data_IF_431545637792
#
_entry.id   IF_431545637792
#
_cell.length_a   1.000
_cell.length_b   1.000
_cell.length_c   1.000
_cell.angle_alpha   90.00
_cell.angle_beta   90.00
_cell.angle_gamma   90.00
#
_symmetry.space_group_name_H-M   'P 1'
#
loop_
_entity.id
_entity.type
_entity.pdbx_description
1 polymer ?
#
# COMPACT_ATOMS: atom_id res chain seq x y z
N UNK A 1 10.65 -15.43 12.26
CA UNK A 1 10.58 -14.42 10.75
C UNK A 1 10.04 -14.83 9.87
N UNK A 2 9.07 -14.66 9.32
CA UNK A 2 7.98 -15.71 8.34
C UNK A 2 7.84 -14.82 7.35
N UNK A 3 8.51 -14.76 5.99
CA UNK A 3 8.22 -13.60 5.02
C UNK A 3 7.05 -14.71 4.12
N UNK A 4 5.89 -13.15 4.04
CA UNK A 4 4.89 -14.15 3.43
C UNK A 4 4.77 -13.72 2.07
N UNK A 5 4.82 -15.11 0.70
CA UNK A 5 5.02 -14.77 -0.36
C UNK A 5 3.21 -13.79 -0.96
N UNK A 6 3.86 -13.23 -1.36
CA UNK A 6 2.45 -12.59 -2.48
C UNK A 6 2.25 -13.86 -3.66
N UNK A 7 0.58 -14.08 -3.24
CA UNK A 7 0.04 -15.25 -4.33
C UNK A 7 -0.12 -14.15 -5.88
N UNK A 8 0.08 -14.63 -6.97
CA UNK A 8 0.16 -13.97 -7.82
C UNK A 8 -1.55 -14.28 -8.64
N UNK A 9 -2.16 -14.02 -9.29
CA UNK A 9 -3.40 -14.14 -9.92
C UNK A 9 -3.65 -15.62 -10.46
N UNK A 10 -4.66 -16.07 -10.25
CA UNK A 10 -4.63 -17.30 -11.43
C UNK A 10 -4.79 -16.98 -12.81
N UNK A 11 -4.49 -17.39 -13.35
CA UNK A 11 -4.21 -17.47 -15.11
C UNK A 11 -5.25 -18.24 -15.58
N UNK A 12 -6.58 -17.91 -15.93
CA UNK A 12 -8.01 -18.74 -17.07
C UNK A 12 -7.28 -19.05 -17.70
N UNK A 13 -6.50 -20.77 -18.35
CA UNK A 13 -6.09 -21.96 -18.49
C UNK A 13 -6.99 -22.88 -19.17
N UNK A 14 -7.68 -22.16 -20.60
CA UNK A 14 -8.25 -23.44 -21.26
C UNK A 14 -7.23 -24.23 -21.91
N UNK A 15 -6.73 -25.60 -20.64
CA UNK A 15 -6.44 -26.93 -21.11
C UNK A 15 -6.76 -28.07 -21.66
N UNK A 16 -5.93 -27.94 -23.27
CA UNK A 16 -5.78 -29.40 -24.12
C UNK A 16 -4.44 -30.21 -23.50
N UNK A 17 -5.18 -31.31 -22.65
CA UNK A 17 -4.74 -32.41 -22.88
C UNK A 17 -3.14 -32.60 -23.31
N UNK A 18 -2.15 -31.95 -22.60
CA UNK A 18 -0.24 -32.60 -23.31
C UNK A 18 0.50 -31.16 -23.56
N UNK A 19 0.08 -29.96 -22.86
CA UNK A 19 1.20 -28.66 -22.75
C UNK A 19 2.21 -28.83 -21.73
N UNK A 20 3.24 -29.16 -22.66
CA UNK A 20 4.89 -28.99 -21.90
C UNK A 20 5.26 -27.36 -22.65
N UNK A 21 5.73 -26.04 -21.30
CA UNK A 21 6.25 -25.19 -21.23
C UNK A 21 7.35 -24.81 -22.89
N UNK A 22 6.83 -24.44 -23.56
CA UNK A 22 7.99 -23.60 -24.71
C UNK A 22 8.55 -22.41 -24.23
N UNK A 23 9.86 -22.52 -23.78
CA UNK A 23 10.73 -21.62 -22.99
C UNK A 23 11.40 -20.92 -24.53
N UNK A 24 10.82 -19.60 -24.47
CA UNK A 24 11.42 -18.82 -25.39
C UNK A 24 11.49 -17.29 -25.01
N UNK A 25 13.05 -17.15 -24.64
CA UNK A 25 13.49 -15.71 -24.05
C UNK A 25 12.91 -14.66 -24.79
N UNK A 26 12.10 -13.82 -24.29
CA UNK A 26 11.45 -12.49 -24.68
C UNK A 26 12.47 -11.69 -25.50
N UNK A 27 13.50 -11.66 -24.74
CA UNK A 27 15.04 -10.76 -24.94
C UNK A 27 15.30 -11.19 -26.50
N UNK A 28 15.09 -12.12 -27.16
CA UNK A 28 15.78 -12.74 -27.74
C UNK A 28 15.08 -12.69 -29.53
N UNK A 29 13.67 -11.94 -28.92
CA UNK A 29 13.02 -11.38 -30.53
C UNK A 29 12.90 -9.74 -30.61
N UNK A 30 13.67 -8.87 -29.72
CA UNK A 30 14.09 -7.49 -29.72
C UNK A 30 15.83 -7.19 -29.94
N UNK A 31 15.35 -6.35 -31.06
CA UNK A 31 17.10 -5.81 -30.92
C UNK A 31 16.92 -4.06 -31.28
N UNK A 32 17.75 -3.87 -29.97
CA UNK A 32 17.50 -2.54 -29.66
C UNK A 32 16.33 -1.78 -29.34
N UNK A 33 15.03 -2.56 -29.07
CA UNK A 33 13.78 -2.04 -28.10
C UNK A 33 12.27 -1.94 -29.37
N UNK A 34 13.44 -2.41 -30.84
CA UNK A 34 12.31 -2.33 -31.92
C UNK A 34 11.95 -3.83 -32.10
N UNK A 35 10.90 -3.93 -32.12
CA UNK A 35 10.08 -5.12 -32.79
C UNK A 35 10.41 -5.69 -34.22
N UNK A 36 11.43 -5.97 -34.77
CA UNK A 36 11.18 -7.18 -36.11
C UNK A 36 10.33 -7.60 -35.73
N UNK A 37 9.31 -8.08 -36.82
CA UNK A 37 8.79 -8.51 -37.56
C UNK A 37 9.70 -9.92 -38.14
N UNK A 38 10.03 -10.95 -37.28
CA UNK A 38 10.36 -11.40 -37.45
C UNK A 38 9.92 -12.91 -38.66
N UNK A 39 9.36 -12.08 -40.00
CA UNK A 39 9.79 -12.92 -40.92
C UNK A 39 10.32 -14.55 -40.93
N UNK A 40 10.39 -15.28 -40.64
CA UNK A 40 11.03 -16.55 -41.06
C UNK A 40 9.94 -17.49 -41.18
N UNK A 41 9.04 -17.20 -42.14
CA UNK A 41 8.55 -18.56 -43.10
C UNK A 41 9.88 -19.28 -43.26
N UNK A 42 10.16 -20.32 -41.64
CA UNK A 42 11.61 -21.42 -41.76
C UNK A 42 10.81 -22.55 -42.09
N UNK A 43 10.88 -23.46 -43.41
CA UNK A 43 10.14 -24.25 -43.41
C UNK A 43 10.44 -26.20 -42.18
N UNK A 44 11.08 -25.41 -41.40
CA UNK A 44 11.31 -26.46 -40.17
C UNK A 44 11.98 -25.73 -39.14
N UNK A 45 10.77 -25.75 -37.94
CA UNK A 45 11.36 -24.84 -36.63
C UNK A 45 12.19 -25.65 -35.66
N UNK A 46 12.39 -26.97 -36.03
CA UNK A 46 13.35 -28.22 -35.46
C UNK A 46 14.86 -27.54 -35.66
N UNK A 47 15.25 -26.37 -36.49
CA UNK A 47 16.51 -26.82 -36.84
C UNK A 47 17.25 -25.04 -36.24
N UNK A 48 16.59 -24.04 -35.44
CA UNK A 48 16.91 -23.27 -34.67
C UNK A 48 17.44 -23.42 -33.61
N UNK A 49 18.64 -22.98 -33.12
CA UNK A 49 19.51 -22.46 -31.94
C UNK A 49 18.86 -22.58 -30.79
N UNK A 50 17.71 -21.35 -31.08
CA UNK A 50 17.19 -20.48 -30.04
C UNK A 50 15.85 -21.68 -29.44
N UNK A 51 15.62 -22.49 -30.23
CA UNK A 51 14.15 -23.49 -29.60
C UNK A 51 14.70 -24.35 -28.95
N UNK A 52 16.30 -24.92 -29.05
CA UNK A 52 16.43 -25.76 -28.79
C UNK A 52 16.49 -26.35 -27.49
N UNK A 53 16.12 -25.38 -26.41
CA UNK A 53 15.86 -25.54 -25.10
C UNK A 53 13.98 -25.63 -24.57
N UNK A 54 13.19 -25.34 -25.84
CA UNK A 54 11.57 -25.73 -25.47
C UNK A 54 11.23 -27.53 -26.11
N UNK A 55 11.25 -28.16 -25.30
CA UNK A 55 10.98 -29.63 -25.07
C UNK A 55 9.40 -29.91 -25.66
N UNK A 56 9.14 -29.80 -26.98
CA UNK A 56 8.16 -29.59 -27.46
C UNK A 56 7.71 -29.61 -28.74
N UNK A 57 8.62 -29.30 -29.84
CA UNK A 57 8.35 -29.01 -30.91
C UNK A 57 8.76 -29.70 -32.02
N UNK A 58 8.62 -31.48 -31.61
CA UNK A 58 8.81 -32.35 -32.52
C UNK A 58 7.10 -32.40 -32.98
N UNK A 59 7.35 -32.05 -34.54
CA UNK A 59 5.67 -32.64 -35.32
C UNK A 59 5.44 -30.96 -35.32
N UNK A 60 5.79 -30.02 -35.21
CA UNK A 60 5.23 -28.70 -35.75
C UNK A 60 6.08 -28.01 -37.29
N UNK A 61 5.29 -27.96 -38.48
CA UNK A 61 5.72 -27.90 -39.43
C UNK A 61 5.98 -26.27 -40.04
N UNK A 62 5.47 -24.78 -38.98
CA UNK A 62 5.77 -23.84 -39.23
C UNK A 62 5.38 -23.20 -37.72
N UNK A 63 5.91 -22.14 -37.15
CA UNK A 63 5.64 -21.29 -36.13
C UNK A 63 5.62 -19.70 -36.63
N UNK A 64 4.64 -19.27 -35.76
CA UNK A 64 4.94 -17.27 -36.07
C UNK A 64 5.01 -17.27 -34.68
N UNK A 65 5.78 -16.09 -34.64
CA UNK A 65 5.45 -15.46 -32.52
C UNK A 65 5.92 -14.06 -32.96
N UNK A 66 4.72 -12.96 -32.56
CA UNK A 66 4.91 -11.55 -32.38
C UNK A 66 4.99 -11.41 -30.68
N UNK A 67 5.57 -10.34 -30.47
CA UNK A 67 5.91 -9.27 -29.18
C UNK A 67 4.14 -9.04 -28.87
N UNK A 68 3.82 -9.08 -27.19
CA UNK A 68 2.63 -8.63 -26.93
C UNK A 68 3.23 -7.11 -26.79
N UNK A 69 3.71 -6.35 -27.04
CA UNK A 69 4.34 -4.88 -26.92
C UNK A 69 2.67 -3.84 -26.59
N UNK A 70 3.36 -2.90 -25.64
CA UNK A 70 2.68 -1.83 -25.21
C UNK A 70 2.71 -0.14 -25.99
N UNK A 71 4.02 -0.14 -26.36
CA UNK A 71 4.27 1.13 -26.81
C UNK A 71 6.00 1.20 -26.12
N UNK A 72 5.99 0.33 -25.09
CA UNK A 72 6.87 0.58 -23.66
C UNK A 72 7.44 -0.71 -23.07
N UNK A 73 6.83 -1.41 -22.99
CA UNK A 73 7.26 -2.84 -22.86
C UNK A 73 6.68 -4.01 -23.28
N UNK A 74 7.49 -4.87 -23.38
CA UNK A 74 6.84 -6.69 -23.80
C UNK A 74 6.20 -7.07 -22.72
N UNK A 75 5.23 -7.44 -22.87
CA UNK A 75 4.14 -8.29 -22.02
C UNK A 75 4.41 -9.54 -22.19
N UNK A 76 4.86 -10.10 -23.07
CA UNK A 76 4.85 -11.13 -23.41
C UNK A 76 4.76 -11.92 -24.63
N UNK A 77 4.74 -12.86 -25.82
CA UNK A 77 4.44 -13.56 -26.78
C UNK A 77 3.35 -14.00 -26.97
N UNK A 78 3.24 -13.63 -28.39
CA UNK A 78 2.06 -14.34 -28.91
C UNK A 78 2.50 -15.51 -29.93
N UNK A 79 1.68 -16.40 -30.06
CA UNK A 79 2.34 -17.31 -30.89
C UNK A 79 1.54 -17.94 -31.88
N UNK A 80 1.83 -18.82 -32.87
CA UNK A 80 1.02 -19.14 -33.68
C UNK A 80 1.54 -20.98 -34.41
N UNK A 81 0.99 -21.81 -34.32
CA UNK A 81 1.65 -22.93 -35.04
C UNK A 81 1.13 -23.83 -36.12
N UNK A 82 1.39 -24.05 -36.98
CA UNK A 82 0.85 -25.15 -38.25
C UNK A 82 1.40 -26.48 -38.14
N UNK A 83 0.74 -27.74 -38.47
CA UNK A 83 1.43 -28.73 -38.48
C UNK A 83 1.97 -29.10 -40.06
N UNK A 84 2.78 -30.00 -39.83
CA UNK A 84 3.12 -30.38 -41.78
C UNK A 84 2.15 -30.63 -43.03
N UNK A 85 0.61 -30.36 -42.40
CA UNK A 85 -0.18 -31.08 -43.61
C UNK A 85 -0.79 -29.87 -44.01
N UNK A 86 -0.26 -28.98 -43.44
CA UNK A 86 -0.72 -27.63 -43.84
C UNK A 86 0.52 -26.19 -44.61
N UNK A 87 0.07 -25.39 -45.43
CA UNK A 87 0.70 -24.60 -45.81
C UNK A 87 1.51 -23.43 -45.25
N UNK A 88 2.90 -23.10 -45.53
CA UNK A 88 3.98 -22.54 -44.71
C UNK A 88 3.39 -21.09 -44.59
N UNK A 89 3.34 -20.53 -43.02
CA UNK A 89 2.87 -19.48 -43.32
C UNK A 89 3.60 -17.82 -43.65
N UNK A 90 2.56 -17.00 -44.18
CA UNK A 90 2.70 -15.89 -44.94
C UNK A 90 3.22 -14.69 -44.39
N UNK A 91 3.92 -13.61 -44.94
CA UNK A 91 3.86 -12.36 -44.16
C UNK A 91 2.99 -11.72 -43.70
N UNK A 92 1.48 -12.16 -44.73
CA UNK A 92 0.51 -11.13 -44.38
C UNK A 92 -0.37 -11.66 -43.46
N UNK A 93 -0.10 -13.31 -43.01
CA UNK A 93 -0.57 -13.85 -41.70
C UNK A 93 0.49 -13.47 -40.40
N UNK A 94 1.95 -13.24 -40.83
CA UNK A 94 2.51 -12.29 -39.61
C UNK A 94 2.30 -10.84 -39.08
N UNK A 95 1.54 -10.41 -40.65
CA UNK A 95 0.98 -9.05 -40.37
C UNK A 95 -0.48 -8.93 -39.66
N UNK A 96 -1.10 -9.70 -39.79
CA UNK A 96 -2.35 -10.25 -39.30
C UNK A 96 -2.41 -10.18 -37.48
N UNK A 97 -1.40 -11.56 -37.32
CA UNK A 97 -0.49 -11.57 -36.01
C UNK A 97 0.02 -10.74 -35.17
N UNK A 98 0.98 -10.00 -35.87
CA UNK A 98 1.62 -8.91 -34.97
C UNK A 98 -0.07 -7.37 -34.72
N UNK A 99 -0.54 -7.41 -35.61
CA UNK A 99 -1.92 -6.49 -35.17
C UNK A 99 -2.50 -6.98 -33.94
N UNK A 100 -2.73 -8.09 -33.96
CA UNK A 100 -4.04 -8.92 -33.01
C UNK A 100 -2.56 -9.10 -31.56
N UNK A 101 -1.37 -9.18 -31.63
CA UNK A 101 -0.25 -8.72 -30.57
C UNK A 101 0.12 -7.69 -30.22
N UNK A 102 -0.54 -6.77 -30.90
CA UNK A 102 -0.58 -5.49 -30.59
C UNK A 102 -1.39 -4.96 -29.83
N UNK A 103 -3.37 -5.14 -30.24
CA UNK A 103 -4.21 -5.13 -29.85
C UNK A 103 -4.35 -6.06 -28.19
N UNK A 104 -4.23 -7.02 -28.18
CA UNK A 104 -3.83 -7.67 -27.13
C UNK A 104 -3.11 -7.26 -26.06
N UNK A 105 -1.65 -6.83 -26.57
CA UNK A 105 -1.06 -6.29 -25.25
C UNK A 105 -1.14 -5.08 -24.91
N UNK A 106 -2.26 -3.89 -25.47
CA UNK A 106 -3.10 -2.92 -25.40
C UNK A 106 -4.08 -3.27 -24.48
N UNK A 107 -5.02 -4.49 -24.53
CA UNK A 107 -5.93 -4.36 -24.07
C UNK A 107 -5.62 -5.22 -22.25
N UNK A 108 -4.31 -6.12 -22.24
CA UNK A 108 -4.41 -6.78 -20.94
C UNK A 108 -3.66 -5.79 -20.59
N UNK A 109 -2.64 -4.45 -20.64
CA UNK A 109 -2.55 -3.39 -20.03
C UNK A 109 -3.75 -2.83 -19.74
N UNK A 110 -4.37 -2.28 -20.19
CA UNK A 110 -5.40 -1.54 -19.92
C UNK A 110 -6.33 -2.58 -18.59
N UNK A 111 -6.78 -3.83 -18.53
CA UNK A 111 -7.31 -4.29 -17.65
C UNK A 111 -6.64 -4.60 -16.35
N UNK A 112 -5.01 -4.84 -16.32
CA UNK A 112 -4.17 -4.72 -15.31
C UNK A 112 -3.85 -3.17 -14.60
N UNK A 113 -4.37 -2.11 -15.07
CA UNK A 113 -4.33 -0.87 -14.86
C UNK A 113 -5.71 -0.81 -14.30
N UNK A 114 -6.72 -1.25 -14.76
CA UNK A 114 -7.94 -1.26 -13.72
C UNK A 114 -8.24 -2.03 -12.98
N UNK A 115 -7.09 -2.99 -12.86
CA UNK A 115 -7.17 -3.99 -11.39
C UNK A 115 -6.50 -3.41 -10.54
N UNK A 116 -5.36 -2.64 -10.62
CA UNK A 116 -4.74 -1.77 -9.88
C UNK A 116 -5.39 -0.53 -9.17
N UNK A 117 -6.44 0.08 -10.18
CA UNK A 117 -6.71 1.05 -9.97
C UNK A 117 -7.91 0.96 -8.83
N UNK A 118 -8.93 -0.36 -8.81
CA UNK A 118 -10.13 -0.97 -8.37
C UNK A 118 -8.92 -1.25 -6.61
N UNK A 119 -8.12 -1.57 -6.99
CA UNK A 119 -7.42 -2.21 -5.31
C UNK A 119 -7.02 -1.06 -4.71
N UNK A 120 -6.49 0.17 -5.82
CA UNK A 120 -6.11 1.49 -5.20
C UNK A 120 -7.32 2.14 -4.42
N UNK A 121 -8.51 2.31 -5.19
CA UNK A 121 -9.85 2.81 -4.75
C UNK A 121 -10.14 2.25 -3.36
N UNK A 122 -10.69 0.62 -3.45
CA UNK A 122 -10.62 0.02 -2.00
C UNK A 122 -9.63 0.45 -1.28
N UNK A 123 -8.89 0.36 -0.99
CA UNK A 123 -7.49 1.10 0.24
C UNK A 123 -7.86 2.02 0.41
N UNK A 124 -8.11 3.31 -0.73
CA UNK A 124 -8.63 5.03 -0.28
C UNK A 124 -9.80 4.42 0.54
N UNK A 125 -10.83 4.19 -0.10
CA UNK A 125 -12.26 3.69 0.79
C UNK A 125 -11.85 3.42 2.43
N UNK A 126 -11.22 2.54 2.74
CA UNK A 126 -10.43 2.05 3.75
C UNK A 126 -10.02 2.93 4.82
N UNK A 127 -9.39 3.21 4.14
CA UNK A 127 -8.33 4.90 4.85
C UNK A 127 -9.33 5.93 5.19
N UNK A 128 -10.03 6.55 4.62
CA UNK A 128 -10.87 7.40 4.56
C UNK A 128 -11.72 7.09 5.50
N UNK A 129 -12.65 5.77 5.95
CA UNK A 129 -13.51 5.41 6.88
C UNK A 129 -12.74 5.47 8.08
N UNK A 130 -11.39 5.20 8.35
CA UNK A 130 -10.43 4.90 8.96
C UNK A 130 -10.11 6.41 9.76
N UNK A 131 -10.24 7.19 8.93
CA UNK A 131 -10.30 8.90 9.43
C UNK A 131 -11.23 9.41 9.20
N UNK A 132 -12.63 9.10 9.40
CA UNK A 132 -13.36 9.05 10.09
C UNK A 132 -14.05 9.07 11.68
N UNK A 133 -13.45 7.88 11.82
CA UNK A 133 -13.41 7.89 13.53
C UNK A 133 -12.32 8.51 13.64
N UNK A 134 -11.26 8.33 13.05
CA UNK A 134 -9.75 9.35 13.99
C UNK A 134 -10.51 10.92 14.09
N UNK A 135 -11.29 11.41 13.12
CA UNK A 135 -11.81 13.15 13.43
C UNK A 135 -12.62 12.85 14.77
N UNK A 136 -13.74 11.86 14.91
CA UNK A 136 -14.32 11.94 15.96
C UNK A 136 -13.63 11.65 17.84
N UNK A 137 -11.94 11.39 17.53
CA UNK A 137 -11.01 11.35 18.28
C UNK A 137 -10.57 12.95 18.75
N UNK A 138 -10.79 13.77 18.21
CA UNK A 138 -10.23 15.20 18.10
C UNK A 138 -11.76 16.13 18.50
N UNK A 139 -11.33 17.15 19.49
CA UNK A 139 -12.68 17.86 20.37
C UNK A 139 -13.31 18.79 19.42
N UNK A 140 -14.13 18.68 19.45
CA UNK A 140 -14.87 19.73 18.23
C UNK A 140 -14.85 21.06 18.83
N UNK A 141 -13.90 21.42 20.06
CA UNK A 141 -14.11 22.36 20.66
C UNK A 141 -12.83 22.91 21.37
N UNK A 142 -11.63 23.61 21.55
CA UNK A 142 -11.42 23.88 23.02
C UNK A 142 -12.31 24.04 24.49
N UNK A 143 -11.89 23.86 25.40
CA UNK A 143 -12.38 24.03 26.74
C UNK A 143 -12.49 25.62 26.87
N UNK A 144 -13.95 25.92 27.55
CA UNK A 144 -13.79 26.96 27.86
C UNK A 144 -13.59 27.24 29.08
N UNK A 145 -12.19 28.03 29.60
CA UNK A 145 -11.52 27.61 30.86
C UNK A 145 -11.20 29.27 31.39
N UNK A 146 -12.37 30.02 31.91
CA UNK A 146 -11.89 31.51 32.81
C UNK A 146 -10.40 31.70 32.68
N UNK A 147 -10.09 32.83 32.25
CA UNK A 147 -9.01 33.20 32.03
C UNK A 147 -7.65 32.59 31.49
N UNK A 148 -8.15 31.38 30.57
CA UNK A 148 -7.59 30.84 29.51
C UNK A 148 -8.14 30.73 28.08
N UNK A 149 -7.16 30.94 26.72
CA UNK A 149 -7.59 30.24 25.96
C UNK A 149 -6.64 29.35 25.25
N UNK A 150 -7.54 28.09 24.79
CA UNK A 150 -6.86 26.72 24.15
C UNK A 150 -7.46 26.82 23.02
N UNK A 151 -6.26 26.25 22.33
CA UNK A 151 -6.72 25.95 20.30
C UNK A 151 -5.59 24.70 20.25
N UNK A 152 -6.03 24.14 19.49
CA UNK A 152 -5.48 22.75 19.10
C UNK A 152 -5.87 22.49 17.56
N UNK A 153 -4.71 21.74 16.61
CA UNK A 153 -5.37 21.91 15.15
C UNK A 153 -4.13 20.85 14.54
N UNK A 154 -4.78 19.18 14.15
CA UNK A 154 -3.74 18.44 13.37
C UNK A 154 -4.08 18.80 11.91
N UNK A 155 -2.89 18.29 11.52
CA UNK A 155 -3.38 17.84 9.80
C UNK A 155 -2.70 16.92 9.29
N UNK A 156 -3.19 16.10 9.39
CA UNK A 156 -2.75 14.71 9.04
C UNK A 156 -1.68 14.56 7.21
N UNK A 157 -0.68 13.92 7.19
CA UNK A 157 0.06 13.90 5.99
C UNK A 157 -0.67 13.26 4.93
N UNK A 158 -1.15 12.18 5.28
CA UNK A 158 -2.20 11.37 4.08
C UNK A 158 -3.64 11.31 5.07
N UNK A 159 -4.37 10.71 4.37
CA UNK A 159 -5.80 10.58 5.16
C UNK A 159 -5.55 10.07 6.86
N UNK A 160 -5.07 9.54 7.38
CA UNK A 160 -4.66 9.43 8.86
C UNK A 160 -3.39 9.65 9.50
N UNK A 161 -3.12 10.25 10.36
CA UNK A 161 -2.48 10.52 11.39
C UNK A 161 -1.84 9.69 12.08
N UNK A 162 -0.59 9.54 12.81
CA UNK A 162 -0.40 9.85 14.40
C UNK A 162 -0.13 10.57 15.52
N UNK A 163 -0.24 11.58 14.99
CA UNK A 163 -0.23 13.00 15.69
C UNK A 163 -1.86 13.00 16.15
N UNK A 164 -1.81 13.52 17.35
CA UNK A 164 -2.85 13.60 18.28
C UNK A 164 -2.72 14.71 19.48
N UNK A 165 -3.21 15.37 19.67
CA UNK A 165 -3.72 16.10 20.81
C UNK A 165 -5.65 16.40 21.32
N UNK A 166 -5.39 16.98 22.75
CA UNK A 166 -7.55 16.54 23.52
C UNK A 166 -6.84 17.44 24.46
N UNK A 167 -8.47 17.66 25.15
CA UNK A 167 -8.54 18.83 26.06
C UNK A 167 -9.40 17.95 26.59
N UNK A 168 -9.67 17.91 28.15
CA UNK A 168 -10.81 17.72 29.22
C UNK A 168 -10.66 17.82 30.29
N UNK A 169 -12.08 18.53 30.53
CA UNK A 169 -11.84 18.84 32.04
C UNK A 169 -12.94 17.73 32.70
N UNK A 170 -11.82 17.63 34.21
CA UNK A 170 -11.90 17.21 34.92
C UNK A 170 -12.71 17.10 35.80
N UNK A 171 -13.41 18.25 36.23
CA UNK A 171 -14.16 19.50 37.40
C UNK A 171 -13.24 19.57 38.02
N UNK A 172 -13.68 20.42 39.32
CA UNK A 172 -13.18 21.27 40.23
C UNK A 172 -12.12 22.28 40.07
N UNK A 173 -12.52 22.82 38.63
CA UNK A 173 -11.22 23.91 38.09
C UNK A 173 -9.88 23.02 37.39
N UNK A 174 -9.98 22.15 37.51
CA UNK A 174 -8.79 20.82 36.94
C UNK A 174 -8.95 20.05 35.64
N UNK A 175 -8.21 20.75 34.86
CA UNK A 175 -8.33 20.68 32.80
C UNK A 175 -7.17 19.80 32.80
N UNK A 176 -6.94 18.80 32.13
CA UNK A 176 -5.89 17.86 31.47
C UNK A 176 -6.01 18.21 29.89
N UNK A 177 -4.48 18.59 29.56
CA UNK A 177 -4.60 18.48 28.29
C UNK A 177 -3.48 17.54 27.78
N UNK A 178 -3.73 16.96 26.73
CA UNK A 178 -2.07 15.79 25.88
C UNK A 178 -2.87 16.28 24.77
N UNK A 179 -0.89 15.86 24.40
CA UNK A 179 -0.13 15.78 22.81
C UNK A 179 0.51 14.99 22.97
N UNK A 180 0.61 14.34 21.68
CA UNK A 180 0.84 12.99 21.31
C UNK A 180 1.71 12.77 20.21
N UNK A 181 2.69 11.89 19.87
CA UNK A 181 2.80 11.17 18.45
C UNK A 181 3.43 10.36 18.52
N UNK A 182 2.67 9.16 17.42
CA UNK A 182 2.87 7.83 17.42
C UNK A 182 3.76 7.33 16.40
N UNK A 183 5.25 6.61 17.04
CA UNK A 183 6.21 6.53 16.09
C UNK A 183 5.55 5.61 14.61
N UNK A 184 6.01 6.58 13.43
CA UNK A 184 5.07 5.25 12.50
C UNK A 184 4.69 6.63 11.66
N UNK A 185 3.77 6.32 10.26
CA UNK A 185 2.90 6.41 9.87
C UNK A 185 1.46 5.67 9.34
N UNK A 186 0.45 6.38 8.95
CA UNK A 186 -0.32 5.60 7.97
C UNK A 186 -1.18 4.79 9.16
N UNK A 187 -1.97 3.75 9.13
CA UNK A 187 -2.91 3.16 8.90
C UNK A 187 -2.38 2.22 11.13
N UNK A 188 -1.14 1.91 10.39
CA UNK A 188 -0.75 1.52 11.77
C UNK A 188 -0.25 2.54 13.62
N UNK A 189 0.16 3.16 13.08
CA UNK A 189 0.28 4.90 13.85
C UNK A 189 -1.44 5.47 14.48
N UNK A 190 -2.29 5.50 13.27
CA UNK A 190 -3.55 5.87 13.56
C UNK A 190 -4.04 4.67 14.62
N UNK A 191 -4.28 3.51 14.62
CA UNK A 191 -5.07 2.54 15.35
C UNK A 191 -4.09 2.64 16.81
N UNK A 192 -3.14 2.73 16.77
CA UNK A 192 -2.87 3.09 18.62
C UNK A 192 -3.02 4.08 18.95
N UNK A 193 -2.87 5.52 18.13
CA UNK A 193 -3.18 6.66 18.96
C UNK A 193 -4.68 6.69 19.23
N UNK A 194 -5.39 6.03 18.39
CA UNK A 194 -6.67 5.52 18.85
C UNK A 194 -7.78 5.03 20.25
N UNK A 195 -6.12 4.06 20.66
CA UNK A 195 -6.34 3.31 21.71
C UNK A 195 -5.68 4.16 22.65
N UNK A 196 -4.74 4.75 22.56
CA UNK A 196 -4.40 5.69 23.54
C UNK A 196 -5.06 6.89 23.94
N UNK A 197 -6.15 7.35 23.08
CA UNK A 197 -6.92 8.56 23.34
C UNK A 197 -8.14 7.73 23.94
N UNK A 198 -8.94 6.24 23.37
CA UNK A 198 -9.80 6.31 24.45
C UNK A 198 -9.12 5.52 25.58
N UNK A 199 -7.74 5.16 25.64
CA UNK A 199 -7.63 4.72 27.47
C UNK A 199 -7.56 5.89 28.01
N UNK A 200 -7.07 7.10 27.38
CA UNK A 200 -6.63 8.31 28.06
C UNK A 200 -7.90 8.73 28.90
N UNK A 201 -8.98 8.16 27.91
CA UNK A 201 -10.49 9.17 28.27
C UNK A 201 -10.97 8.76 29.30
N UNK A 202 -10.59 7.17 29.46
CA UNK A 202 -11.39 5.99 30.48
C UNK A 202 -10.74 6.27 31.94
N UNK A 203 -9.35 6.55 31.51
CA UNK A 203 -8.43 6.79 33.23
C UNK A 203 -8.30 7.51 33.59
N UNK A 204 -8.50 9.49 32.90
CA UNK A 204 -8.60 10.51 33.29
C UNK A 204 -9.87 10.65 34.28
N UNK A 205 -10.66 10.21 34.17
CA UNK A 205 -12.17 10.17 34.92
C UNK A 205 -12.02 9.75 36.47
N UNK A 206 -11.20 9.01 36.86
CA UNK A 206 -10.57 8.37 37.91
C UNK A 206 -9.97 9.73 38.60
N UNK A 207 -9.59 10.71 37.74
CA UNK A 207 -9.10 12.02 38.27
C UNK A 207 -7.69 11.45 39.21
N UNK A 208 -6.77 10.57 38.48
CA UNK A 208 -5.41 10.16 39.31
C UNK A 208 -4.12 11.39 39.08
N UNK A 209 -3.44 11.50 39.70
CA UNK A 209 -2.46 12.49 39.36
C UNK A 209 -1.78 12.38 38.13
N UNK A 210 -1.27 13.28 37.36
CA UNK A 210 -1.02 13.21 36.48
C UNK A 210 0.20 12.93 35.99
N UNK A 211 1.28 12.03 36.97
CA UNK A 211 2.45 11.39 36.30
C UNK A 211 2.03 9.77 36.39
N UNK A 212 1.18 9.74 37.49
CA UNK A 212 0.33 8.08 37.34
C UNK A 212 -0.29 7.91 36.35
N UNK A 213 -1.22 8.96 35.56
CA UNK A 213 -2.07 8.94 34.29
C UNK A 213 -1.03 8.61 33.32
N UNK A 214 0.02 8.76 33.46
CA UNK A 214 1.19 8.94 32.34
C UNK A 214 1.76 7.74 32.66
N UNK A 215 2.24 6.94 33.73
CA UNK A 215 2.56 5.89 33.98
C UNK A 215 1.74 4.36 33.36
N UNK A 216 0.27 4.78 33.85
CA UNK A 216 -1.06 3.44 33.12
C UNK A 216 -1.14 3.79 31.73
N UNK A 217 -0.58 4.85 30.97
CA UNK A 217 -0.99 5.07 29.62
C UNK A 217 0.42 4.42 29.02
N UNK A 218 1.62 4.18 29.33
CA UNK A 218 2.90 3.21 29.06
C UNK A 218 3.04 2.31 29.51
N UNK A 219 1.83 1.48 30.95
CA UNK A 219 1.69 -0.19 31.09
C UNK A 219 0.52 -0.17 29.92
N UNK A 220 -0.19 0.53 29.07
CA UNK A 220 -1.04 0.44 28.23
C UNK A 220 -0.52 -0.20 26.85
N UNK A 221 0.58 1.32 25.62
CA UNK A 221 1.35 0.95 25.21
C UNK A 221 1.92 -0.51 25.35
N UNK A 222 3.02 -0.31 26.45
CA UNK A 222 3.97 -1.71 26.66
C UNK A 222 2.77 -2.97 26.19
N UNK A 223 1.82 -3.02 27.00
CA UNK A 223 0.93 -4.26 27.08
C UNK A 223 0.65 -4.60 25.32
N UNK A 224 0.13 -3.65 24.53
CA UNK A 224 -0.58 -4.01 23.09
C UNK A 224 -0.11 -3.46 22.26
N UNK A 225 1.53 -2.46 22.00
CA UNK A 225 1.80 -2.20 20.77
C UNK A 225 3.06 -2.89 20.70
N UNK A 226 3.33 -3.26 19.69
CA UNK A 226 4.15 -4.14 18.76
C UNK A 226 5.95 -3.01 19.26
N UNK A 227 7.09 -4.39 19.81
CA UNK A 227 8.00 -3.81 20.38
C UNK A 227 8.88 -2.71 19.34
N UNK A 228 8.43 -2.18 18.23
CA UNK A 228 9.09 -1.34 17.60
C UNK A 228 8.55 -0.10 17.08
N UNK A 229 6.97 0.02 18.32
CA UNK A 229 6.54 1.19 18.09
C UNK A 229 6.48 1.32 19.55
N UNK A 230 6.71 3.09 19.22
CA UNK A 230 6.11 4.02 20.84
C UNK A 230 5.53 5.21 20.40
N UNK A 231 5.12 5.93 21.60
CA UNK A 231 4.41 7.00 21.69
C UNK A 231 5.30 8.17 22.27
N UNK A 232 5.64 9.22 21.86
CA UNK A 232 5.78 10.44 22.54
C UNK A 232 4.40 11.23 23.25
N UNK A 233 4.78 11.59 24.24
CA UNK A 233 3.24 12.76 24.86
C UNK A 233 3.99 13.28 25.71
N UNK A 234 3.05 14.63 25.58
CA UNK A 234 2.87 15.85 27.08
C UNK A 234 1.53 15.86 27.56
N UNK A 235 1.77 15.95 29.02
CA UNK A 235 0.74 16.39 29.41
C UNK A 235 0.70 16.91 30.19
N UNK A 236 -0.34 17.68 29.98
CA UNK A 236 0.12 18.93 30.99
C UNK A 236 -1.85 18.76 31.84
N UNK A 237 -1.68 19.74 33.30
CA UNK A 237 -2.88 19.58 33.70
C UNK A 237 -2.61 21.36 34.00
N UNK A 238 -3.70 21.77 34.19
CA UNK A 238 -4.06 23.45 34.39
C UNK A 238 -5.09 23.18 36.09
N UNK A 239 -4.78 23.42 37.11
CA UNK A 239 -5.57 23.93 37.90
C UNK A 239 -5.97 25.51 37.85
N UNK A 240 -6.99 25.52 37.27
CA UNK A 240 -7.62 27.17 37.29
C UNK A 240 -7.66 27.56 38.57
N UNK A 241 -7.84 27.41 39.44
CA UNK A 241 -7.88 28.04 40.82
C UNK A 241 -6.96 28.38 41.27
N UNK A 242 -5.93 27.63 41.23
CA UNK A 242 -4.60 28.34 41.77
C UNK A 242 -3.55 29.02 40.67
N UNK A 243 -4.01 28.94 39.01
CA UNK A 243 -3.46 29.13 38.39
C UNK A 243 -2.07 28.69 38.16
N UNK A 244 -2.21 27.39 38.60
CA UNK A 244 -0.76 26.57 38.12
C UNK A 244 -1.23 25.23 37.07
N UNK A 245 0.05 25.26 36.42
CA UNK A 245 0.34 24.05 35.11
C UNK A 245 1.31 22.92 35.40
N UNK A 246 1.13 22.04 35.68
CA UNK A 246 1.84 20.71 35.63
C UNK A 246 1.74 19.91 34.76
N UNK A 247 3.50 19.65 34.36
CA UNK A 247 3.51 19.03 32.88
C UNK A 247 4.75 17.66 33.23
N UNK A 248 3.92 16.80 32.35
CA UNK A 248 4.68 15.81 32.45
C UNK A 248 4.89 15.51 30.95
N UNK A 249 6.65 15.52 30.79
CA UNK A 249 6.88 14.90 29.10
C UNK A 249 7.40 13.82 29.58
N UNK A 250 7.03 12.34 28.39
CA UNK A 250 7.39 11.54 28.19
C UNK A 250 8.18 11.41 26.82
N UNK A 251 8.67 12.20 26.66
CA UNK A 251 10.00 11.81 25.78
C UNK A 251 9.59 13.04 24.00
N UNK A 252 8.44 13.59 23.89
CA UNK A 252 8.03 14.66 23.45
C UNK A 252 9.04 15.54 22.76
N UNK A 253 9.44 15.69 21.97
CA UNK A 253 10.86 16.96 21.10
C UNK A 253 9.61 17.53 20.48
N UNK A 254 9.88 19.23 19.83
CA UNK A 254 11.09 19.64 21.03
C UNK A 254 9.60 19.85 22.53
N UNK A 255 10.45 19.88 23.30
CA UNK A 255 10.05 20.39 25.02
C UNK A 255 9.23 21.54 24.56
N UNK A 256 8.09 21.20 25.29
CA UNK A 256 7.43 22.48 25.97
C UNK A 256 7.74 23.87 25.61
N UNK A 257 7.45 24.75 25.15
CA UNK A 257 7.72 26.36 25.02
C UNK A 257 6.68 26.81 25.90
N UNK A 258 7.04 27.78 26.93
CA UNK A 258 6.34 28.17 27.46
C UNK A 258 6.92 29.95 27.48
N UNK A 259 6.00 30.57 27.41
CA UNK A 259 6.95 32.52 26.73
C UNK A 259 5.93 32.60 27.76
N UNK A 260 6.10 34.30 28.02
CA UNK A 260 5.61 35.27 29.20
C UNK A 260 5.46 36.12 28.26
#
# INVERSE_FOLDING_TARGET
MRTQARQRPEEIRHRRRGDRRIGVDPRQITDHGQPRAHDRSQKDASADERFLGATGIMGVGSLMAVPLWDGGNVLGLLYADASFARAAFTEDDLRLLSMLGNVAAIQMRNASLIGEKLVKERLMAEALAAAEIQRGCFPDAPPAVPGYQADGRSRPCHEVGGDFFDFVDVGNGRHVCMLGDVAGKGMGAAILMSMIHAVFHELVKDGPPILELARRLNGTVLRHAPSNRFVTLVLAELDATAHRVTVVNCGHAPAPLVAR
#
